data_IF_870038285355
#
_entry.id   IF_870038285355
#
_cell.length_a   1.000
_cell.length_b   1.000
_cell.length_c   1.000
_cell.angle_alpha   90.00
_cell.angle_beta   90.00
_cell.angle_gamma   90.00
#
_symmetry.space_group_name_H-M   'P 1'
#
loop_
_entity.id
_entity.type
_entity.pdbx_description
1 polymer ?
#
# COMPACT_ATOMS: atom_id res chain seq x y z
N UNK A 1 19.59 -4.68 32.55
CA UNK A 1 20.80 -4.10 31.36
C UNK A 1 19.59 -2.66 31.23
N UNK A 2 20.58 -1.61 30.76
CA UNK A 2 20.26 -0.40 30.53
C UNK A 2 19.03 -0.04 29.41
N UNK A 3 19.18 1.04 28.23
CA UNK A 3 18.37 1.23 27.48
C UNK A 3 18.90 0.18 26.31
N UNK A 4 19.88 -0.53 26.04
CA UNK A 4 20.44 -1.56 25.35
C UNK A 4 21.10 -2.51 25.99
N UNK A 5 21.31 -3.26 26.13
CA UNK A 5 22.46 -4.24 27.11
C UNK A 5 24.02 -4.00 26.97
N UNK A 6 24.57 -3.25 25.73
CA UNK A 6 25.09 -2.79 25.89
C UNK A 6 25.12 -1.37 27.31
N UNK A 7 24.70 -0.48 27.67
CA UNK A 7 24.41 -0.02 28.36
C UNK A 7 24.33 0.15 30.16
N UNK A 8 25.20 1.37 30.25
CA UNK A 8 25.32 0.94 31.85
C UNK A 8 24.49 2.37 33.04
N UNK A 9 23.33 1.67 33.22
CA UNK A 9 22.39 2.75 33.58
C UNK A 9 22.29 2.93 35.13
N UNK A 10 23.39 2.53 35.85
CA UNK A 10 23.58 3.25 37.42
C UNK A 10 24.07 4.19 37.35
N UNK A 11 24.69 4.85 36.37
CA UNK A 11 25.26 5.99 35.74
C UNK A 11 24.07 6.92 36.18
N UNK A 12 22.92 6.88 35.96
CA UNK A 12 22.00 7.59 35.91
C UNK A 12 21.09 7.38 37.21
N UNK A 13 20.29 6.31 36.52
CA UNK A 13 19.39 5.72 37.74
C UNK A 13 19.62 4.46 38.85
N UNK A 14 20.93 5.05 39.82
CA UNK A 14 21.22 3.95 40.83
C UNK A 14 20.64 3.32 41.67
N UNK A 15 19.74 4.35 42.45
CA UNK A 15 18.76 3.73 42.90
C UNK A 15 17.88 2.49 42.38
N UNK A 16 17.48 3.06 41.61
CA UNK A 16 16.22 2.63 40.51
C UNK A 16 17.41 0.49 40.71
N UNK A 17 18.28 0.63 39.79
CA UNK A 17 19.28 -0.21 39.02
C UNK A 17 19.24 -0.94 40.67
N UNK A 18 19.90 -0.33 41.96
CA UNK A 18 20.06 -1.17 43.29
C UNK A 18 18.44 -2.17 43.33
N UNK A 19 17.59 -1.17 43.54
CA UNK A 19 16.52 -2.55 43.95
C UNK A 19 16.18 -3.34 42.83
N UNK A 20 16.30 -3.33 41.48
CA UNK A 20 16.21 -4.52 40.43
C UNK A 20 17.42 -5.70 40.70
N UNK A 21 17.89 -5.26 40.66
CA UNK A 21 18.94 -6.50 40.76
C UNK A 21 19.20 -7.12 42.43
N UNK A 22 17.94 -7.00 43.02
CA UNK A 22 17.86 -7.38 44.23
C UNK A 22 16.65 -8.37 43.95
N UNK A 23 15.94 -7.89 43.21
CA UNK A 23 14.23 -8.49 42.80
C UNK A 23 14.58 -9.60 41.82
N UNK A 24 14.01 -11.04 42.17
CA UNK A 24 14.26 -12.11 41.86
C UNK A 24 13.62 -11.90 39.90
N UNK A 25 13.76 -12.45 38.72
CA UNK A 25 12.98 -12.36 37.23
C UNK A 25 11.84 -13.05 37.72
N UNK A 26 11.30 -12.21 36.72
CA UNK A 26 9.89 -12.51 36.70
C UNK A 26 9.38 -14.34 36.45
N UNK A 27 9.83 -14.47 35.71
CA UNK A 27 10.23 -16.21 35.35
C UNK A 27 10.41 -17.41 36.34
N UNK A 28 11.58 -16.73 37.30
CA UNK A 28 11.60 -17.37 38.49
C UNK A 28 10.40 -16.87 39.79
N UNK A 29 9.83 -16.53 39.74
CA UNK A 29 8.86 -15.65 40.78
C UNK A 29 7.97 -16.89 40.54
N UNK A 30 7.22 -16.71 38.90
CA UNK A 30 6.05 -17.66 38.94
C UNK A 30 6.19 -19.16 38.70
N UNK A 31 7.51 -19.72 38.51
CA UNK A 31 8.00 -20.86 38.11
C UNK A 31 7.63 -21.54 39.47
N UNK A 32 8.41 -20.89 40.90
CA UNK A 32 8.30 -21.39 42.20
C UNK A 32 6.78 -21.38 42.40
N UNK A 33 5.98 -20.40 42.09
CA UNK A 33 4.72 -20.51 42.59
C UNK A 33 4.18 -21.64 41.82
N UNK A 34 4.21 -21.62 40.54
CA UNK A 34 3.70 -22.94 39.94
C UNK A 34 3.97 -24.46 40.02
N UNK A 35 5.34 -24.48 40.91
CA UNK A 35 6.13 -25.47 41.25
C UNK A 35 5.38 -25.97 42.95
N UNK A 36 5.22 -24.73 43.22
CA UNK A 36 4.44 -24.68 44.80
C UNK A 36 3.23 -25.23 44.97
N UNK A 37 2.02 -24.78 43.80
CA UNK A 37 0.84 -25.12 43.50
C UNK A 37 0.76 -26.63 43.01
N UNK A 38 2.02 -26.90 42.79
CA UNK A 38 2.03 -28.68 42.09
C UNK A 38 1.31 -28.62 40.63
N UNK A 39 1.27 -27.15 40.50
CA UNK A 39 1.30 -27.27 38.48
C UNK A 39 1.70 -27.73 37.54
N UNK A 40 3.01 -27.57 38.01
CA UNK A 40 4.35 -28.19 37.55
C UNK A 40 5.37 -29.07 38.47
N UNK A 41 6.72 -29.96 38.21
CA UNK A 41 7.46 -30.34 38.79
C UNK A 41 8.76 -29.55 38.68
N UNK A 42 9.87 -29.59 39.35
CA UNK A 42 10.57 -29.03 39.47
C UNK A 42 11.23 -29.66 37.97
N UNK A 43 11.37 -31.46 37.89
CA UNK A 43 11.58 -31.35 36.48
C UNK A 43 11.38 -30.86 35.41
N UNK A 44 9.91 -31.20 34.93
CA UNK A 44 9.17 -30.45 33.95
C UNK A 44 9.63 -28.55 33.78
N UNK A 45 9.97 -28.36 34.79
CA UNK A 45 10.41 -26.82 35.05
C UNK A 45 11.78 -26.81 34.12
N UNK A 46 12.90 -27.19 34.57
CA UNK A 46 14.06 -27.71 33.59
C UNK A 46 14.15 -28.29 32.32
N UNK A 47 13.10 -29.23 32.25
CA UNK A 47 12.97 -29.77 30.84
C UNK A 47 12.50 -28.67 29.35
N UNK A 48 11.58 -27.48 30.21
CA UNK A 48 11.08 -26.75 29.65
C UNK A 48 11.71 -25.95 29.10
N UNK A 49 12.72 -25.44 30.34
CA UNK A 49 14.26 -24.42 29.57
C UNK A 49 15.22 -25.41 28.60
N UNK A 50 15.57 -26.24 29.34
CA UNK A 50 16.83 -26.82 28.42
C UNK A 50 16.14 -27.02 27.17
N UNK A 51 14.91 -27.41 26.56
CA UNK A 51 14.28 -27.02 25.18
C UNK A 51 14.08 -26.25 24.12
N UNK A 52 13.91 -25.18 24.81
CA UNK A 52 14.11 -23.98 24.43
C UNK A 52 15.36 -23.55 23.95
N UNK A 53 16.47 -23.66 24.93
CA UNK A 53 17.30 -23.28 24.55
C UNK A 53 18.24 -24.26 23.72
N UNK A 54 17.71 -25.55 23.52
CA UNK A 54 18.02 -26.48 22.33
C UNK A 54 17.36 -25.60 21.22
N UNK A 55 16.19 -25.53 20.91
CA UNK A 55 15.56 -24.97 19.92
C UNK A 55 16.52 -24.01 19.32
N UNK A 56 16.40 -22.74 20.13
CA UNK A 56 17.16 -21.44 19.66
C UNK A 56 18.38 -22.06 19.34
N UNK A 57 19.70 -22.76 20.08
CA UNK A 57 20.75 -23.25 19.64
C UNK A 57 20.87 -23.94 18.43
N UNK A 58 19.82 -24.60 17.95
CA UNK A 58 19.99 -25.06 16.57
C UNK A 58 18.81 -24.62 15.36
N UNK A 59 18.37 -23.01 15.55
CA UNK A 59 18.23 -22.24 14.90
C UNK A 59 16.53 -22.88 14.18
N UNK A 60 15.90 -23.78 15.16
CA UNK A 60 14.60 -23.95 14.68
C UNK A 60 13.31 -22.90 14.85
N UNK A 61 12.53 -23.43 14.69
CA UNK A 61 11.27 -22.22 14.98
C UNK A 61 10.50 -22.66 15.97
N UNK A 62 10.56 -21.85 17.11
CA UNK A 62 10.42 -21.36 18.29
C UNK A 62 8.24 -21.75 18.17
N UNK A 63 7.88 -20.88 17.24
CA UNK A 63 6.53 -21.10 16.95
C UNK A 63 6.60 -21.22 15.91
N UNK A 64 5.62 -22.40 15.20
CA UNK A 64 4.50 -23.15 13.93
C UNK A 64 3.89 -22.31 13.57
N UNK A 65 2.97 -21.42 13.84
CA UNK A 65 2.04 -20.99 13.38
C UNK A 65 2.33 -19.64 12.90
N UNK A 66 3.61 -19.14 12.86
CA UNK A 66 4.22 -17.78 12.11
C UNK A 66 4.04 -18.58 10.87
N UNK A 67 2.27 -18.06 9.83
CA UNK A 67 2.09 -18.16 8.49
C UNK A 67 3.27 -17.57 7.70
N UNK A 68 3.69 -18.06 6.58
CA UNK A 68 4.65 -17.79 5.63
C UNK A 68 3.93 -16.88 4.97
N UNK A 69 4.79 -15.37 4.82
CA UNK A 69 3.86 -14.34 4.36
C UNK A 69 3.83 -14.50 2.96
N UNK A 70 2.59 -14.58 2.40
CA UNK A 70 2.65 -14.86 0.89
C UNK A 70 3.12 -13.85 -0.02
N UNK A 71 4.17 -14.74 -0.82
CA UNK A 71 4.68 -13.88 -1.39
C UNK A 71 4.11 -13.76 -3.23
N UNK A 72 3.02 -14.95 -3.07
CA UNK A 72 2.19 -14.70 -4.34
C UNK A 72 1.58 -13.43 -4.59
N UNK A 73 1.83 -12.52 -4.13
CA UNK A 73 1.60 -11.11 -4.43
C UNK A 73 1.89 -10.27 -5.58
N UNK A 74 3.09 -10.84 -5.89
CA UNK A 74 4.27 -10.49 -7.24
C UNK A 74 4.58 -11.65 -8.24
N UNK A 75 3.48 -12.74 -7.92
CA UNK A 75 3.57 -14.20 -9.14
C UNK A 75 3.72 -13.32 -10.36
N UNK A 76 3.00 -12.05 -10.88
CA UNK A 76 2.89 -11.70 -12.41
C UNK A 76 4.57 -10.91 -12.45
N UNK A 77 5.06 -10.55 -11.76
CA UNK A 77 6.30 -9.39 -11.93
C UNK A 77 7.63 -10.88 -12.27
N UNK A 78 8.20 -10.31 -13.91
CA UNK A 78 9.36 -11.12 -14.03
C UNK A 78 10.79 -10.33 -13.86
N UNK A 79 11.05 -9.75 -13.04
CA UNK A 79 12.06 -8.80 -12.65
C UNK A 79 13.16 -8.57 -13.61
N UNK A 80 12.67 -8.40 -15.29
CA UNK A 80 13.10 -8.08 -16.02
C UNK A 80 13.57 -6.57 -16.43
N UNK A 81 14.57 -6.84 -16.84
CA UNK A 81 15.22 -5.37 -17.20
C UNK A 81 14.70 -3.73 -17.51
N UNK A 82 14.81 -2.93 -17.50
CA UNK A 82 14.53 -1.59 -17.96
C UNK A 82 13.96 -1.53 -19.43
N UNK A 83 15.21 -1.95 -20.36
CA UNK A 83 15.50 -2.08 -21.69
C UNK A 83 14.81 -3.17 -22.44
N UNK A 84 13.62 -3.67 -21.69
CA UNK A 84 13.47 -4.86 -22.65
C UNK A 84 12.27 -3.99 -23.73
N UNK A 85 12.26 -5.08 -24.68
CA UNK A 85 11.12 -4.22 -25.75
C UNK A 85 9.41 -5.02 -24.95
N UNK A 86 8.52 -3.84 -25.07
CA UNK A 86 7.14 -4.10 -24.67
C UNK A 86 6.41 -3.80 -25.68
N UNK A 87 5.40 -4.65 -26.03
CA UNK A 87 4.07 -3.79 -26.46
C UNK A 87 2.61 -2.97 -26.50
N UNK A 88 3.06 -1.97 -27.01
CA UNK A 88 2.59 -1.10 -26.14
C UNK A 88 1.11 -0.82 -27.03
N UNK A 89 0.70 -1.45 -28.17
CA UNK A 89 -0.04 -1.28 -29.28
C UNK A 89 -1.44 -1.42 -28.96
N UNK A 90 -1.98 -0.27 -29.17
CA UNK A 90 -3.57 -0.55 -29.03
C UNK A 90 -4.26 -0.28 -30.52
N UNK A 91 -5.25 -1.16 -30.92
CA UNK A 91 -5.78 -1.12 -31.88
C UNK A 91 -6.62 0.48 -31.79
N UNK A 92 -6.68 0.89 -33.26
CA UNK A 92 -7.57 1.98 -33.36
C UNK A 92 -8.49 2.22 -32.71
N UNK A 93 -9.78 1.35 -33.23
CA UNK A 93 -11.02 1.23 -32.98
C UNK A 93 -11.27 1.24 -31.37
N UNK A 94 -9.95 0.41 -30.75
CA UNK A 94 -10.03 0.64 -29.15
C UNK A 94 -9.87 1.95 -28.72
N UNK A 95 -8.72 2.19 -29.59
CA UNK A 95 -8.32 3.89 -28.98
C UNK A 95 -9.76 4.93 -29.04
N UNK A 96 -10.47 4.84 -30.28
CA UNK A 96 -11.87 5.37 -30.30
C UNK A 96 -12.65 5.16 -29.42
N UNK A 97 -12.88 3.86 -29.19
CA UNK A 97 -13.60 3.67 -28.10
C UNK A 97 -13.59 4.31 -26.65
N UNK A 98 -12.28 4.56 -26.16
CA UNK A 98 -11.66 4.76 -24.81
C UNK A 98 -12.13 6.49 -25.02
N UNK A 99 -11.65 6.96 -26.04
CA UNK A 99 -11.66 8.42 -26.64
C UNK A 99 -13.14 9.12 -26.06
N UNK A 100 -14.13 8.44 -26.72
CA UNK A 100 -15.58 8.69 -26.75
C UNK A 100 -16.10 8.44 -25.28
N UNK A 101 -15.48 7.83 -24.13
CA UNK A 101 -15.55 7.12 -22.89
C UNK A 101 -15.41 8.20 -22.34
N UNK A 102 -14.01 8.68 -22.49
CA UNK A 102 -13.44 9.57 -21.34
C UNK A 102 -13.58 11.06 -22.05
N UNK A 103 -14.51 11.47 -22.72
CA UNK A 103 -14.81 12.53 -23.66
C UNK A 103 -16.15 12.50 -23.13
N UNK A 104 -17.01 12.08 -22.82
CA UNK A 104 -18.54 12.15 -22.08
C UNK A 104 -18.71 12.74 -20.90
N UNK A 105 -19.47 13.71 -20.91
CA UNK A 105 -19.99 14.49 -19.62
C UNK A 105 -21.36 13.41 -18.88
N UNK A 106 -21.45 13.06 -18.10
CA UNK A 106 -22.83 12.01 -17.64
C UNK A 106 -23.72 13.33 -17.52
N UNK A 107 -25.28 13.36 -18.44
CA UNK A 107 -26.24 14.50 -18.20
C UNK A 107 -26.72 14.78 -16.57
N UNK A 108 -26.38 14.14 -15.64
CA UNK A 108 -26.60 14.84 -14.28
C UNK A 108 -25.47 15.66 -13.60
N UNK A 109 -24.38 15.87 -14.55
CA UNK A 109 -23.56 16.59 -13.58
C UNK A 109 -23.34 18.03 -14.75
N UNK A 110 -23.65 19.26 -14.14
CA UNK A 110 -23.32 20.38 -14.53
C UNK A 110 -21.89 21.24 -14.05
N UNK A 111 -20.60 20.67 -15.08
CA UNK A 111 -20.01 21.89 -14.93
C UNK A 111 -19.25 22.79 -15.35
N UNK A 112 -18.32 23.49 -14.59
CA UNK A 112 -17.89 25.03 -15.14
C UNK A 112 -17.94 25.19 -16.64
N UNK A 113 -18.42 25.90 -17.42
CA UNK A 113 -17.87 26.57 -18.60
C UNK A 113 -16.89 25.63 -18.96
N UNK A 114 -15.49 26.39 -18.47
CA UNK A 114 -14.38 26.06 -18.89
C UNK A 114 -13.68 24.34 -18.92
N UNK A 115 -14.71 23.46 -18.38
CA UNK A 115 -14.60 22.57 -18.38
C UNK A 115 -15.37 21.57 -19.70
N UNK A 116 -16.49 21.99 -19.71
CA UNK A 116 -16.76 21.79 -20.89
C UNK A 116 -16.93 21.91 -21.88
N UNK A 117 -15.82 23.16 -22.12
CA UNK A 117 -15.33 23.15 -23.48
C UNK A 117 -13.60 22.53 -23.64
N UNK A 118 -13.46 21.92 -22.39
CA UNK A 118 -12.66 21.13 -22.55
C UNK A 118 -12.71 19.63 -23.61
N UNK A 119 -14.13 19.08 -22.97
CA UNK A 119 -14.36 18.19 -23.03
C UNK A 119 -14.60 17.75 -24.34
N UNK A 120 -15.59 19.43 -24.84
CA UNK A 120 -15.82 19.50 -26.49
C UNK A 120 -14.52 19.51 -27.06
N UNK A 121 -13.29 20.02 -26.91
CA UNK A 121 -12.22 19.53 -27.60
C UNK A 121 -11.47 18.15 -27.82
N UNK A 122 -11.41 17.06 -26.69
CA UNK A 122 -11.75 15.92 -26.73
C UNK A 122 -13.00 15.72 -27.31
N UNK A 123 -13.61 15.51 -27.83
CA UNK A 123 -14.82 15.09 -28.23
C UNK A 123 -14.42 15.00 -30.13
N UNK A 124 -13.90 16.10 -30.38
CA UNK A 124 -13.70 16.54 -31.64
C UNK A 124 -12.02 15.73 -31.46
N UNK A 125 -11.32 15.09 -30.82
CA UNK A 125 -10.30 14.63 -30.98
C UNK A 125 -10.92 13.33 -30.70
N UNK A 126 -11.82 12.71 -30.20
CA UNK A 126 -12.18 11.29 -30.12
C UNK A 126 -13.10 11.03 -31.69
N UNK A 127 -13.01 11.91 -32.54
CA UNK A 127 -14.13 11.96 -33.80
C UNK A 127 -13.35 12.51 -34.89
N UNK A 128 -11.53 11.90 -34.15
CA UNK A 128 -10.44 12.37 -35.61
C UNK A 128 -10.65 13.97 -36.42
N UNK A 129 -11.35 14.55 -35.57
CA UNK A 129 -11.59 16.40 -36.52
C UNK A 129 -10.40 17.08 -35.18
N UNK A 130 -9.76 16.60 -35.14
CA UNK A 130 -8.75 17.32 -34.26
C UNK A 130 -7.47 16.38 -33.62
N UNK A 131 -6.70 17.29 -34.11
CA UNK A 131 -5.05 15.86 -32.99
C UNK A 131 -5.48 16.44 -32.10
N UNK A 132 -4.45 14.82 -31.52
CA UNK A 132 -4.50 14.69 -29.84
C UNK A 132 -3.92 15.82 -29.08
N UNK A 133 -3.65 16.23 -27.94
CA UNK A 133 -3.20 16.74 -27.24
C UNK A 133 -2.32 15.49 -26.11
N UNK A 134 -1.20 16.49 -25.07
CA UNK A 134 -0.81 15.88 -24.18
C UNK A 134 -2.02 14.92 -23.14
N UNK A 135 -3.09 15.83 -23.11
CA UNK A 135 -4.35 15.65 -21.67
C UNK A 135 -4.37 14.51 -22.11
N UNK A 136 -5.05 14.74 -23.19
CA UNK A 136 -6.29 13.59 -23.99
C UNK A 136 -4.87 11.86 -24.86
N UNK A 137 -3.90 12.15 -24.66
CA UNK A 137 -2.84 11.40 -25.07
C UNK A 137 -2.76 10.46 -23.55
N UNK A 138 -2.75 11.44 -22.72
CA UNK A 138 -2.63 10.50 -21.15
C UNK A 138 -3.38 9.76 -20.44
N UNK A 139 -4.78 10.96 -21.02
CA UNK A 139 -5.93 9.85 -20.23
C UNK A 139 -6.40 8.82 -21.15
N UNK A 140 -6.15 8.63 -22.20
CA UNK A 140 -6.26 7.63 -22.90
C UNK A 140 -5.50 6.28 -22.69
N UNK A 141 -3.82 6.78 -22.31
CA UNK A 141 -3.36 5.60 -21.74
C UNK A 141 -3.81 5.36 -20.04
N UNK A 142 -3.96 5.86 -19.40
CA UNK A 142 -4.58 5.59 -18.17
C UNK A 142 -5.61 4.70 -18.57
N UNK A 143 -7.02 5.26 -19.72
CA UNK A 143 -7.99 4.15 -19.79
C UNK A 143 -7.86 2.58 -19.81
N UNK A 144 -6.73 2.71 -21.28
CA UNK A 144 -6.43 1.44 -21.55
C UNK A 144 -5.86 0.51 -20.31
N UNK A 145 -4.93 1.27 -19.10
CA UNK A 145 -4.44 0.24 -18.08
C UNK A 145 -5.91 0.15 -17.29
N UNK A 146 -6.38 1.15 -17.34
CA UNK A 146 -7.94 0.37 -16.47
C UNK A 146 -8.54 -0.56 -16.95
N UNK A 147 -8.72 -0.30 -18.48
CA UNK A 147 -9.34 -1.44 -19.30
C UNK A 147 -8.91 -2.95 -19.45
N UNK A 148 -7.78 -2.96 -19.41
CA UNK A 148 -6.54 -4.10 -18.70
C UNK A 148 -7.31 -4.74 -17.29
N UNK A 149 -7.51 -3.83 -16.26
CA UNK A 149 -7.45 -4.46 -15.05
C UNK A 149 -6.59 -3.86 -14.08
N UNK A 150 -5.88 -2.46 -14.55
CA UNK A 150 -4.56 -2.55 -13.17
C UNK A 150 -4.93 -1.32 -13.08
N UNK A 151 -4.92 -1.51 -11.47
CA UNK A 151 -5.24 -0.29 -10.74
C UNK A 151 -4.49 1.02 -10.86
N UNK A 152 -5.11 2.27 -10.95
CA UNK A 152 -4.55 3.71 -11.03
C UNK A 152 -4.55 4.57 -9.87
N UNK A 153 -3.72 5.34 -9.39
CA UNK A 153 -3.05 6.11 -8.51
C UNK A 153 -2.62 7.20 -8.69
N UNK A 154 -2.91 8.52 -8.41
CA UNK A 154 -2.86 9.58 -8.63
C UNK A 154 -2.68 10.22 -7.28
N UNK A 155 -1.77 10.80 -7.09
CA UNK A 155 -0.98 11.46 -5.71
C UNK A 155 -0.18 12.69 -6.15
N UNK A 156 -0.81 14.19 -5.42
CA UNK A 156 -0.36 15.52 -5.69
C UNK A 156 -1.28 16.13 -5.49
N UNK A 157 -0.75 17.93 -5.36
CA UNK A 157 -1.51 18.96 -5.40
C UNK A 157 -2.06 19.55 -6.30
N UNK A 158 -3.53 19.31 -6.34
CA UNK A 158 -4.27 19.70 -7.79
C UNK A 158 -4.56 18.67 -8.93
N UNK A 159 -3.83 17.11 -8.59
CA UNK A 159 -3.62 16.30 -9.32
C UNK A 159 -4.86 15.82 -10.55
N UNK A 160 -5.76 15.99 -10.00
CA UNK A 160 -7.00 15.47 -10.43
C UNK A 160 -7.57 16.44 -11.91
N UNK A 161 -7.36 17.59 -11.38
CA UNK A 161 -7.64 18.66 -12.27
C UNK A 161 -6.90 19.43 -13.14
N UNK A 162 -5.03 18.66 -12.55
CA UNK A 162 -3.77 19.18 -13.37
C UNK A 162 -4.07 20.57 -12.62
N UNK A 163 -2.10 21.10 -12.71
CA UNK A 163 -2.03 22.45 -12.47
C UNK A 163 -2.04 23.24 -13.07
N UNK A 164 -1.91 22.78 -14.16
CA UNK A 164 -2.65 24.04 -15.68
C UNK A 164 -3.86 23.33 -16.51
N UNK A 165 -4.60 23.04 -15.35
CA UNK A 165 -6.19 22.74 -15.93
C UNK A 165 -6.34 21.65 -17.24
N UNK A 166 -5.06 20.92 -17.45
CA UNK A 166 -5.22 20.27 -18.57
C UNK A 166 -5.62 18.68 -18.17
N UNK A 167 -5.69 18.28 -17.51
CA UNK A 167 -6.23 16.47 -16.79
C UNK A 167 -8.05 16.53 -16.31
N UNK A 168 -8.34 17.40 -15.56
CA UNK A 168 -9.75 17.23 -15.83
C UNK A 168 -10.31 15.51 -15.25
N UNK A 169 -9.78 15.10 -14.68
CA UNK A 169 -9.96 13.77 -14.30
C UNK A 169 -11.18 13.21 -13.15
N UNK A 170 -11.22 14.22 -12.72
CA UNK A 170 -12.73 14.43 -11.84
C UNK A 170 -13.10 15.48 -12.36
N UNK A 171 -14.67 15.78 -12.38
CA UNK A 171 -15.41 16.44 -12.93
C UNK A 171 -15.99 16.66 -11.88
N UNK A 172 -16.32 18.32 -10.94
CA UNK A 172 -17.26 18.90 -10.63
C UNK A 172 -18.25 19.82 -10.42
N UNK A 173 -19.45 19.43 -10.16
CA UNK A 173 -20.69 19.65 -10.08
C UNK A 173 -20.85 21.17 -9.91
N UNK A 174 -21.09 22.55 -10.27
CA UNK A 174 -20.97 23.53 -10.14
C UNK A 174 -22.09 24.21 -9.05
N UNK A 175 -23.21 23.41 -9.26
CA UNK A 175 -24.37 23.57 -8.38
C UNK A 175 -24.78 22.58 -6.93
N UNK A 176 -23.81 21.16 -7.17
CA UNK A 176 -24.02 20.48 -6.02
C UNK A 176 -22.89 20.30 -5.14
N UNK A 177 -21.84 20.69 -6.17
CA UNK A 177 -20.15 20.13 -5.31
C UNK A 177 -20.39 18.37 -5.17
N UNK A 178 -21.00 17.67 -6.19
CA UNK A 178 -20.85 16.50 -6.52
C UNK A 178 -19.61 16.34 -7.52
N UNK A 179 -19.06 15.14 -7.13
CA UNK A 179 -17.56 15.16 -7.80
C UNK A 179 -17.86 13.49 -8.73
N UNK A 180 -17.29 13.29 -10.11
CA UNK A 180 -17.58 12.37 -11.02
C UNK A 180 -16.18 11.82 -11.45
N UNK A 181 -15.30 10.23 -11.06
CA UNK A 181 -14.35 10.35 -12.00
C UNK A 181 -14.82 9.57 -13.04
N UNK A 182 -14.37 10.37 -14.07
CA UNK A 182 -14.18 9.73 -15.68
C UNK A 182 -13.89 8.59 -16.09
N UNK A 183 -12.97 8.08 -14.67
CA UNK A 183 -12.00 7.01 -15.60
C UNK A 183 -12.60 5.77 -14.70
N UNK A 184 -13.46 5.95 -14.23
CA UNK A 184 -14.04 4.55 -13.32
C UNK A 184 -15.59 4.26 -13.82
N UNK A 185 -16.15 4.84 -14.03
CA UNK A 185 -17.35 4.41 -15.11
C UNK A 185 -17.16 3.47 -16.48
#
# INVERSE_FOLDING_TARGET
MGHNESDEPSMTQPLMYNKIKSYESILSIYSKKLIASKTITNEKYNELNQNIKSIIKNGDKLVNDCEDIDEKQWDSFSGKEWFVDYNSNLSKNKLIQLAKKISTIPANIKPHKSVINEYKKRSLMANEERLLDWGMAEMLAYSSLIDEGYALRFTGQDCQRGTFSHRHAVIHCSETNTQHNVLYD
#
